data_IF_177751011216
#
_entry.id   IF_177751011216
#
_cell.length_a   1.000
_cell.length_b   1.000
_cell.length_c   1.000
_cell.angle_alpha   90.00
_cell.angle_beta   90.00
_cell.angle_gamma   90.00
#
_symmetry.space_group_name_H-M   'P 1'
#
loop_
_entity.id
_entity.type
_entity.pdbx_description
1 polymer ?
#
# COMPACT_ATOMS: atom_id res chain seq x y z
N UNK A 1 27.19 37.04 12.23
CA UNK A 1 25.66 35.88 12.49
C UNK A 1 26.15 34.86 13.40
N UNK A 2 25.89 34.74 14.40
CA UNK A 2 25.71 33.47 15.42
C UNK A 2 24.95 32.32 15.34
N UNK A 3 26.02 31.44 15.07
CA UNK A 3 25.46 29.96 14.82
C UNK A 3 24.82 29.87 16.38
N UNK A 4 23.78 28.79 16.50
CA UNK A 4 23.58 28.22 17.80
C UNK A 4 22.96 26.90 17.16
N UNK A 5 23.28 26.10 17.96
CA UNK A 5 23.11 24.15 17.58
C UNK A 5 21.60 23.73 18.56
N UNK A 6 20.91 23.64 18.41
CA UNK A 6 19.49 23.59 18.92
C UNK A 6 18.93 21.71 19.00
N UNK A 7 19.89 21.21 20.22
CA UNK A 7 19.68 19.50 20.11
C UNK A 7 18.05 18.95 20.50
N UNK A 8 17.72 17.96 19.35
CA UNK A 8 15.98 17.55 19.83
C UNK A 8 16.64 16.33 19.97
N UNK A 9 15.95 15.33 21.13
CA UNK A 9 15.87 14.29 21.71
C UNK A 9 14.71 13.50 21.06
N UNK A 10 14.96 12.68 20.06
CA UNK A 10 13.79 12.21 19.52
C UNK A 10 13.26 10.39 20.10
N UNK A 11 12.45 10.39 21.40
CA UNK A 11 12.49 9.15 21.73
C UNK A 11 11.31 8.35 20.82
N UNK A 12 11.68 6.96 21.21
CA UNK A 12 10.95 5.41 20.23
C UNK A 12 9.64 6.00 20.56
N UNK A 13 8.55 6.03 19.32
CA UNK A 13 7.38 6.07 19.48
C UNK A 13 6.41 7.35 19.67
N UNK A 14 7.52 8.16 19.72
CA UNK A 14 7.03 9.71 19.54
C UNK A 14 6.05 10.25 18.46
N UNK A 15 4.73 10.41 18.65
CA UNK A 15 3.74 10.77 17.65
C UNK A 15 4.07 12.15 17.06
N UNK A 16 4.04 12.10 15.31
CA UNK A 16 3.61 13.28 14.46
C UNK A 16 2.79 14.34 15.24
N UNK A 17 3.46 15.52 15.71
CA UNK A 17 2.78 16.56 15.73
C UNK A 17 3.14 17.04 17.00
N UNK A 18 4.13 16.32 18.07
CA UNK A 18 4.87 17.03 18.70
C UNK A 18 5.13 18.05 18.66
N UNK A 19 5.41 18.62 19.43
CA UNK A 19 6.22 20.13 19.37
C UNK A 19 7.65 20.11 20.49
N UNK A 20 8.25 20.65 20.17
CA UNK A 20 9.82 20.96 21.28
C UNK A 20 9.89 22.95 20.97
N UNK A 21 9.49 23.42 22.57
CA UNK A 21 9.70 24.99 22.21
C UNK A 21 10.77 25.12 23.03
N UNK A 22 11.85 25.93 22.00
CA UNK A 22 12.92 26.29 22.52
C UNK A 22 12.31 28.25 22.82
N UNK A 23 12.25 28.59 24.30
CA UNK A 23 12.34 30.04 24.70
C UNK A 23 13.33 30.97 24.28
N UNK A 24 12.68 32.12 23.34
CA UNK A 24 13.64 32.95 23.52
C UNK A 24 14.94 33.13 22.24
N UNK A 25 14.62 31.68 21.45
CA UNK A 25 16.04 31.30 20.51
C UNK A 25 15.46 32.08 19.14
N UNK A 26 14.59 32.58 18.88
CA UNK A 26 14.15 33.33 17.63
C UNK A 26 15.24 34.38 17.50
N UNK A 27 14.76 35.14 16.21
CA UNK A 27 15.60 36.12 15.92
C UNK A 27 15.59 37.43 16.89
N UNK A 28 17.31 37.72 17.02
CA UNK A 28 17.51 38.68 18.12
C UNK A 28 17.91 40.27 17.54
N UNK A 29 16.67 41.41 18.40
CA UNK A 29 16.88 42.73 17.81
C UNK A 29 17.25 43.17 19.12
N UNK A 30 17.75 44.68 19.22
CA UNK A 30 17.72 45.17 20.13
C UNK A 30 17.29 45.97 21.06
N UNK A 31 17.18 45.59 22.02
CA UNK A 31 15.82 46.36 22.98
C UNK A 31 14.94 45.65 22.93
N UNK A 32 14.70 44.46 21.96
CA UNK A 32 13.79 43.44 22.18
C UNK A 32 13.60 41.77 22.30
N UNK A 33 12.75 41.25 23.05
CA UNK A 33 13.06 40.11 23.91
C UNK A 33 12.74 38.86 22.43
N UNK A 34 13.88 38.11 22.27
CA UNK A 34 13.33 37.24 20.83
C UNK A 34 12.44 36.43 21.02
N UNK A 35 11.99 35.79 19.80
CA UNK A 35 11.01 34.67 19.96
C UNK A 35 10.99 33.56 20.10
N UNK A 36 10.28 32.70 20.81
CA UNK A 36 10.47 31.15 20.25
C UNK A 36 10.52 30.26 18.77
N UNK A 37 11.24 29.42 19.29
CA UNK A 37 11.49 28.47 17.91
C UNK A 37 10.56 27.24 18.44
N UNK A 38 9.72 26.93 17.41
CA UNK A 38 8.65 25.65 18.03
C UNK A 38 9.34 24.63 16.60
N UNK A 39 9.59 24.06 17.21
CA UNK A 39 9.72 22.46 16.30
C UNK A 39 8.85 21.33 16.11
N UNK A 40 8.43 21.16 14.86
CA UNK A 40 7.23 20.19 15.31
C UNK A 40 7.28 19.03 14.06
N UNK A 41 7.32 17.67 15.00
CA UNK A 41 8.05 16.50 14.48
C UNK A 41 6.92 16.34 13.60
N UNK A 42 7.11 15.52 12.46
CA UNK A 42 6.46 14.99 11.19
C UNK A 42 7.03 13.75 10.69
N UNK A 43 6.22 12.87 10.67
CA UNK A 43 6.12 11.67 9.64
C UNK A 43 6.33 11.67 8.13
N UNK A 44 7.43 11.55 8.22
CA UNK A 44 7.71 11.38 6.37
C UNK A 44 7.15 9.99 5.88
N UNK A 45 6.99 10.02 4.98
CA UNK A 45 6.36 8.86 4.22
C UNK A 45 7.27 7.94 3.23
N UNK A 46 7.28 6.53 4.14
CA UNK A 46 7.96 5.46 3.96
C UNK A 46 7.52 4.48 2.52
N UNK A 47 8.02 4.10 1.56
CA UNK A 47 8.24 3.42 0.71
C UNK A 47 7.18 1.89 0.94
N UNK A 48 7.63 1.50 1.94
CA UNK A 48 7.21 -0.11 2.30
C UNK A 48 6.20 0.15 3.77
N UNK A 49 5.86 0.96 3.97
CA UNK A 49 5.48 0.74 5.42
C UNK A 49 4.29 1.78 5.15
N UNK A 50 3.24 1.78 6.29
CA UNK A 50 1.96 2.90 6.10
C UNK A 50 2.12 3.00 7.87
N UNK A 51 2.07 4.29 8.17
CA UNK A 51 1.76 3.91 9.56
C UNK A 51 -0.04 4.38 9.69
N UNK A 52 -0.14 3.56 11.12
CA UNK A 52 -1.66 3.88 11.40
C UNK A 52 -1.60 3.82 12.86
N UNK A 53 -1.06 5.13 13.78
CA UNK A 53 -1.03 5.04 14.94
C UNK A 53 0.37 4.67 15.51
N UNK A 54 0.30 3.70 16.30
CA UNK A 54 1.17 2.74 16.73
C UNK A 54 1.43 1.72 15.66
N UNK A 55 0.34 1.43 14.89
CA UNK A 55 0.61 0.06 13.87
C UNK A 55 0.52 0.79 12.58
N UNK A 56 1.55 -1.03 11.95
CA UNK A 56 2.08 -0.27 10.17
C UNK A 56 1.18 -1.58 9.49
N UNK A 57 0.97 -1.28 8.05
CA UNK A 57 0.11 -1.89 7.56
C UNK A 57 1.49 -1.63 6.15
N UNK A 58 1.63 -2.94 5.66
CA UNK A 58 2.52 -3.06 4.28
C UNK A 58 2.14 -4.04 3.34
N UNK A 59 2.44 -3.94 2.09
CA UNK A 59 2.13 -4.70 1.03
C UNK A 59 2.43 -6.04 0.49
N UNK A 60 2.43 -6.82 0.82
CA UNK A 60 3.10 -8.02 0.05
C UNK A 60 2.58 -8.76 -1.49
N UNK A 61 3.90 -8.35 -2.56
CA UNK A 61 3.27 -8.85 -3.64
C UNK A 61 3.96 -10.47 -4.05
N UNK A 62 2.45 -11.37 -4.10
CA UNK A 62 2.94 -13.06 -3.92
C UNK A 62 2.50 -13.36 -5.25
N UNK A 63 3.28 -14.47 -5.83
CA UNK A 63 3.08 -14.83 -7.19
C UNK A 63 1.72 -15.61 -7.47
N UNK A 64 0.99 -15.81 -8.29
CA UNK A 64 -0.26 -16.88 -8.19
C UNK A 64 -0.13 -18.25 -7.19
N UNK A 65 0.57 -18.74 -7.56
CA UNK A 65 1.08 -19.88 -7.19
C UNK A 65 1.26 -20.20 -5.71
N UNK A 66 1.60 -19.56 -5.39
CA UNK A 66 2.26 -19.22 -3.66
C UNK A 66 0.82 -19.08 -2.91
N UNK A 67 -0.25 -18.19 -3.74
CA UNK A 67 -1.39 -17.49 -3.43
C UNK A 67 -2.24 -19.19 -3.20
N UNK A 68 -2.67 -19.72 -4.18
CA UNK A 68 -3.17 -21.28 -4.60
C UNK A 68 -2.79 -22.10 -3.31
N UNK A 69 -1.80 -22.17 -3.07
CA UNK A 69 -1.05 -23.29 -2.41
C UNK A 69 -0.45 -23.04 -1.11
N UNK A 70 -0.80 -21.37 -0.32
CA UNK A 70 -0.83 -21.15 1.34
C UNK A 70 0.84 -21.61 1.17
N UNK A 71 1.53 -21.36 0.63
CA UNK A 71 3.01 -21.12 0.65
C UNK A 71 3.52 -20.52 1.99
N UNK A 72 4.42 -20.72 2.90
CA UNK A 72 4.97 -19.76 3.60
C UNK A 72 5.38 -18.98 2.80
N UNK A 73 5.87 -17.76 3.74
CA UNK A 73 6.43 -16.35 3.13
C UNK A 73 7.42 -15.65 4.06
N UNK A 74 7.48 -14.35 3.80
CA UNK A 74 8.43 -14.02 4.75
C UNK A 74 8.55 -12.28 4.22
N UNK A 75 8.65 -11.58 5.29
CA UNK A 75 8.42 -9.90 4.66
C UNK A 75 9.48 -9.21 5.94
N UNK A 76 10.11 -8.24 5.51
CA UNK A 76 11.44 -7.41 6.27
C UNK A 76 10.12 -6.45 7.40
N UNK A 77 10.57 -7.02 8.13
CA UNK A 77 10.17 -5.75 9.76
C UNK A 77 10.46 -4.43 9.65
N UNK A 78 10.11 -3.51 10.12
CA UNK A 78 10.32 -2.33 10.79
C UNK A 78 11.79 -2.02 10.95
N UNK A 79 11.99 -3.27 12.21
CA UNK A 79 13.58 -3.18 12.84
C UNK A 79 14.64 -4.40 11.83
N UNK A 80 14.42 -3.97 10.27
CA UNK A 80 15.36 -5.00 9.85
C UNK A 80 14.88 -6.26 9.93
N UNK A 81 14.10 -7.29 10.83
CA UNK A 81 14.39 -8.64 10.70
C UNK A 81 13.17 -8.93 10.27
N UNK A 82 13.35 -10.25 9.59
CA UNK A 82 12.89 -11.28 8.82
C UNK A 82 11.59 -11.83 9.05
N UNK A 83 10.32 -11.43 9.41
CA UNK A 83 9.15 -12.59 9.65
C UNK A 83 8.98 -13.59 9.12
N UNK A 84 8.56 -14.30 9.36
CA UNK A 84 8.33 -15.76 9.11
C UNK A 84 6.44 -15.84 9.09
N UNK A 85 5.78 -15.58 7.78
CA UNK A 85 4.46 -15.65 7.19
C UNK A 85 3.93 -17.18 7.54
N UNK A 86 2.54 -17.39 7.84
CA UNK A 86 2.58 -19.02 7.68
C UNK A 86 0.93 -18.56 7.68
N UNK A 87 0.63 -19.07 6.49
CA UNK A 87 -0.92 -18.61 6.43
C UNK A 87 -1.40 -20.07 6.48
N UNK A 88 -3.02 -20.28 6.57
CA UNK A 88 -3.63 -21.97 6.88
C UNK A 88 -3.46 -22.28 5.65
N UNK A 89 -2.94 -23.78 5.93
CA UNK A 89 -3.01 -24.29 5.20
C UNK A 89 -3.76 -25.13 4.42
N UNK A 90 -4.26 -25.19 2.78
CA UNK A 90 -5.14 -25.52 2.21
C UNK A 90 -5.98 -25.03 1.92
N UNK A 91 -6.16 -23.35 2.61
CA UNK A 91 -6.95 -22.34 2.06
C UNK A 91 -6.23 -21.32 1.29
N UNK A 92 -6.90 -21.19 0.00
CA UNK A 92 -5.99 -20.00 -1.23
C UNK A 92 -6.06 -18.53 -0.69
N UNK A 93 -5.08 -18.12 -0.43
CA UNK A 93 -4.92 -16.67 0.03
C UNK A 93 -5.70 -15.48 -0.85
N UNK A 94 -6.59 -14.83 -0.92
CA UNK A 94 -7.46 -14.25 -1.84
C UNK A 94 -6.74 -12.88 -1.73
N UNK A 95 -6.74 -12.14 -2.61
CA UNK A 95 -6.01 -10.59 -3.11
C UNK A 95 -7.16 -10.00 -2.04
N UNK A 96 -6.29 -9.24 -1.72
CA UNK A 96 -6.42 -7.86 -0.55
C UNK A 96 -6.49 -8.59 1.06
N UNK A 97 -6.64 -9.99 1.54
CA UNK A 97 -6.71 -10.64 2.28
C UNK A 97 -5.36 -9.78 3.59
N UNK A 98 -5.86 -9.91 4.74
CA UNK A 98 -4.72 -9.34 5.66
C UNK A 98 -4.50 -10.11 6.95
N UNK A 99 -3.06 -10.49 7.02
CA UNK A 99 -2.66 -11.05 8.11
C UNK A 99 -2.09 -10.54 9.00
N UNK A 100 -2.47 -10.25 10.15
CA UNK A 100 -1.93 -9.52 11.44
C UNK A 100 -0.79 -10.60 11.81
N UNK A 101 0.54 -9.67 12.07
CA UNK A 101 1.74 -10.19 13.08
C UNK A 101 1.38 -9.45 14.09
N UNK A 102 1.01 -9.64 15.28
CA UNK A 102 1.66 -9.23 16.84
C UNK A 102 2.43 -8.60 17.27
N UNK A 103 2.39 -7.50 17.69
CA UNK A 103 3.80 -7.12 18.06
C UNK A 103 5.02 -6.98 17.29
N UNK A 104 4.49 -6.14 16.03
CA UNK A 104 5.45 -5.94 15.09
C UNK A 104 5.59 -4.46 14.59
N UNK A 105 4.74 -3.84 15.12
CA UNK A 105 4.21 -2.87 14.96
C UNK A 105 5.14 -1.43 15.35
N UNK A 106 4.86 -0.47 15.90
CA UNK A 106 6.02 1.27 16.27
C UNK A 106 5.98 0.58 17.75
N UNK A 107 6.73 0.86 18.55
CA UNK A 107 6.99 0.91 19.84
C UNK A 107 5.90 2.26 20.66
N UNK A 108 5.03 1.81 21.68
CA UNK A 108 4.21 2.53 22.22
C UNK A 108 4.99 3.95 23.06
N UNK A 109 4.36 5.09 22.70
CA UNK A 109 5.14 6.00 23.34
C UNK A 109 4.77 6.11 25.19
N UNK A 110 3.99 5.71 25.65
CA UNK A 110 3.67 5.46 27.39
C UNK A 110 4.51 4.03 27.48
N UNK A 111 4.74 3.11 26.76
CA UNK A 111 6.15 2.03 27.24
C UNK A 111 6.41 1.34 25.92
N UNK A 112 7.69 2.16 25.70
CA UNK A 112 8.48 1.56 24.42
C UNK A 112 9.17 0.05 24.13
N UNK A 113 8.62 -0.42 25.51
CA UNK A 113 9.06 -2.08 25.71
C UNK A 113 7.86 -3.11 24.70
N UNK A 114 6.51 -2.26 24.68
CA UNK A 114 5.10 -2.50 23.71
C UNK A 114 5.17 -1.94 22.42
N UNK A 115 4.66 -2.75 21.88
CA UNK A 115 4.73 -2.41 20.22
C UNK A 115 3.19 -2.85 20.06
N UNK A 116 2.99 -1.94 18.98
CA UNK A 116 1.45 -2.38 18.09
C UNK A 116 1.75 -3.28 17.09
N UNK A 117 0.54 -3.59 16.09
CA UNK A 117 1.00 -4.77 15.12
C UNK A 117 1.27 -4.31 13.97
N UNK A 118 1.62 -5.18 12.94
CA UNK A 118 2.15 -5.11 11.54
C UNK A 118 1.14 -5.68 10.56
N UNK A 119 0.23 -5.14 10.04
CA UNK A 119 -0.81 -5.83 8.84
C UNK A 119 -0.19 -5.77 7.70
N UNK A 120 -0.09 -7.29 7.32
CA UNK A 120 0.46 -7.29 6.25
C UNK A 120 -1.03 -7.54 4.66
N UNK A 121 -1.21 -6.89 3.98
CA UNK A 121 -1.60 -6.98 2.64
C UNK A 121 -1.36 -7.74 1.62
N UNK A 122 -1.91 -8.85 0.95
CA UNK A 122 -1.73 -9.78 0.21
C UNK A 122 -2.09 -8.85 -1.28
N UNK A 123 -0.81 -8.85 -2.45
CA UNK A 123 -1.74 -8.83 -3.67
C UNK A 123 -1.22 -9.76 -4.72
N UNK A 124 -2.04 -10.29 -4.87
CA UNK A 124 -1.40 -11.41 -6.22
C UNK A 124 -1.10 -11.29 -7.15
N UNK A 125 -0.15 -11.66 -7.90
CA UNK A 125 0.64 -11.21 -8.94
C UNK A 125 0.09 -12.13 -9.68
N UNK A 126 -0.48 -11.98 -10.81
CA UNK A 126 -0.63 -12.57 -12.19
C UNK A 126 0.51 -13.21 -13.06
N UNK A 127 0.74 -14.14 -13.50
CA UNK A 127 1.73 -14.34 -14.64
C UNK A 127 1.80 -14.09 -16.03
N UNK A 128 2.19 -13.13 -16.74
CA UNK A 128 1.48 -12.29 -18.26
C UNK A 128 1.61 -13.35 -19.23
N UNK A 129 2.02 -14.67 -18.89
CA UNK A 129 1.86 -15.93 -19.72
C UNK A 129 2.24 -17.24 -18.79
N UNK A 130 0.94 -17.94 -18.86
CA UNK A 130 1.03 -19.76 -18.53
C UNK A 130 1.12 -20.98 -19.21
N UNK A 131 2.14 -21.14 -19.88
CA UNK A 131 2.13 -22.28 -21.01
C UNK A 131 2.05 -23.46 -20.39
N UNK A 132 0.43 -23.53 -20.20
CA UNK A 132 -0.35 -25.02 -20.11
C UNK A 132 -0.52 -25.64 -21.34
N UNK A 133 -0.45 -26.92 -20.81
CA UNK A 133 -0.42 -28.25 -21.70
C UNK A 133 -1.51 -28.77 -21.60
N UNK A 134 -2.42 -29.43 -22.61
CA UNK A 134 -3.47 -30.06 -22.34
C UNK A 134 -3.75 -31.23 -20.84
N UNK A 135 -2.69 -31.77 -20.79
CA UNK A 135 -2.23 -32.76 -19.74
C UNK A 135 -2.54 -31.30 -18.38
N UNK A 136 -1.78 -30.62 -18.20
CA UNK A 136 -1.78 -29.80 -17.14
C UNK A 136 -3.31 -28.78 -17.15
N UNK A 137 -3.90 -28.56 -18.05
CA UNK A 137 -5.53 -27.93 -18.11
C UNK A 137 -6.39 -28.98 -17.63
N UNK A 138 -6.09 -30.37 -17.92
CA UNK A 138 -6.98 -31.21 -17.38
C UNK A 138 -6.80 -31.63 -15.44
N UNK A 139 -5.67 -31.41 -15.37
CA UNK A 139 -5.09 -31.26 -13.78
C UNK A 139 -6.05 -30.61 -12.80
N UNK A 140 -5.79 -29.26 -14.09
CA UNK A 140 -6.43 -27.84 -13.04
C UNK A 140 -8.21 -28.13 -12.97
N UNK A 141 -8.76 -28.34 -14.17
CA UNK A 141 -9.53 -28.64 -14.28
C UNK A 141 -10.14 -29.53 -13.38
N UNK A 142 -9.53 -30.80 -12.79
CA UNK A 142 -9.62 -31.85 -11.64
C UNK A 142 -9.71 -31.25 -10.38
N UNK A 143 -8.51 -30.34 -10.31
CA UNK A 143 -8.38 -29.43 -8.77
C UNK A 143 -8.92 -28.51 -8.12
N UNK A 144 -9.76 -27.90 -9.32
CA UNK A 144 -10.67 -26.72 -9.38
C UNK A 144 -12.39 -27.33 -9.32
N UNK A 145 -12.16 -28.48 -9.36
CA UNK A 145 -13.83 -28.86 -9.62
C UNK A 145 -14.79 -28.92 -10.82
N UNK A 146 -14.11 -28.31 -12.01
CA UNK A 146 -13.87 -28.42 -13.14
C UNK A 146 -16.10 -27.67 -13.22
N UNK A 147 -15.40 -26.14 -12.74
CA UNK A 147 -16.62 -25.14 -12.83
C UNK A 147 -17.20 -24.77 -14.28
N UNK A 148 -18.14 -25.55 -14.85
CA UNK A 148 -18.54 -24.60 -15.77
C UNK A 148 -19.08 -23.30 -15.65
N UNK A 149 -18.74 -22.48 -16.43
CA UNK A 149 -19.27 -20.55 -16.52
C UNK A 149 -20.50 -21.10 -16.68
N UNK A 150 -21.16 -20.30 -15.91
CA UNK A 150 -22.14 -20.30 -15.54
C UNK A 150 -22.32 -19.21 -17.26
N UNK A 151 -22.70 -19.44 -17.91
CA UNK A 151 -22.94 -18.88 -19.53
C UNK A 151 -24.31 -18.18 -18.86
N UNK A 152 -24.39 -16.62 -19.20
CA UNK A 152 -25.29 -16.08 -19.52
C UNK A 152 -26.35 -16.27 -20.89
N UNK A 153 -27.62 -16.26 -20.48
CA UNK A 153 -28.62 -17.10 -21.27
C UNK A 153 -28.55 -16.64 -22.63
N UNK A 154 -28.13 -17.16 -23.63
CA UNK A 154 -27.33 -16.55 -25.27
C UNK A 154 -28.08 -15.84 -25.42
N UNK A 155 -27.85 -14.48 -26.39
CA UNK A 155 -27.91 -13.39 -27.19
C UNK A 155 -28.76 -14.40 -28.28
N UNK A 156 -29.22 -14.75 -28.73
CA UNK A 156 -30.15 -15.07 -29.80
C UNK A 156 -29.73 -15.14 -31.20
N UNK A 157 -29.04 -16.25 -31.60
CA UNK A 157 -28.06 -16.53 -33.36
C UNK A 157 -28.04 -15.06 -34.20
N UNK A 158 -26.56 -15.10 -33.55
CA UNK A 158 -25.56 -14.74 -34.27
C UNK A 158 -23.88 -14.49 -33.73
N UNK A 159 -23.34 -15.65 -32.84
CA UNK A 159 -21.98 -15.37 -32.58
C UNK A 159 -21.17 -15.36 -33.92
N UNK A 160 -20.21 -14.18 -34.66
CA UNK A 160 -19.24 -14.12 -35.22
C UNK A 160 -18.19 -15.24 -34.38
N UNK A 161 -17.26 -15.72 -34.76
CA UNK A 161 -16.17 -16.16 -34.42
C UNK A 161 -15.38 -15.14 -34.42
N UNK A 162 -14.98 -13.98 -33.65
CA UNK A 162 -13.89 -13.28 -33.32
C UNK A 162 -12.37 -14.34 -33.72
N UNK A 163 -12.00 -14.41 -34.69
CA UNK A 163 -10.63 -14.72 -34.79
C UNK A 163 -9.83 -13.83 -34.66
N UNK A 164 -8.63 -14.40 -33.95
CA UNK A 164 -7.67 -13.12 -33.16
C UNK A 164 -6.69 -12.92 -34.99
N UNK A 165 -7.08 -11.88 -35.97
CA UNK A 165 -6.43 -11.79 -36.76
C UNK A 165 -5.07 -11.14 -36.60
N UNK A 166 -4.24 -11.44 -37.35
CA UNK A 166 -3.29 -10.85 -37.60
C UNK A 166 -1.94 -9.86 -37.07
N UNK A 167 -1.34 -10.29 -36.29
CA UNK A 167 -0.15 -9.15 -35.32
C UNK A 167 0.17 -7.96 -35.96
N UNK A 168 -0.33 -7.32 -36.81
CA UNK A 168 0.60 -6.32 -36.98
C UNK A 168 1.51 -5.70 -35.77
N UNK A 169 2.95 -5.51 -36.30
CA UNK A 169 3.87 -4.91 -35.20
C UNK A 169 3.32 -3.33 -35.10
N UNK A 170 3.26 -3.39 -33.40
CA UNK A 170 3.27 -2.05 -33.30
C UNK A 170 4.79 -1.72 -32.76
N UNK A 171 5.53 -0.94 -33.82
CA UNK A 171 6.82 -0.07 -33.73
C UNK A 171 6.83 0.99 -32.84
N UNK A 172 7.66 1.04 -32.37
CA UNK A 172 7.64 1.77 -31.56
C UNK A 172 7.43 3.60 -31.42
N UNK A 173 7.19 4.15 -30.71
CA UNK A 173 6.86 6.00 -30.46
C UNK A 173 7.25 5.91 -29.15
N UNK A 174 8.72 6.48 -28.76
CA UNK A 174 9.35 7.40 -27.39
C UNK A 174 8.48 8.73 -27.85
N UNK A 175 7.82 9.52 -26.75
CA UNK A 175 7.48 10.71 -26.68
C UNK A 175 6.89 11.11 -25.59
N UNK A 176 7.46 11.77 -24.77
CA UNK A 176 6.97 12.75 -23.47
C UNK A 176 6.01 13.48 -23.64
N UNK A 177 5.27 13.05 -22.68
CA UNK A 177 4.21 14.42 -22.54
C UNK A 177 3.92 15.32 -20.86
N UNK A 178 4.14 16.55 -21.14
CA UNK A 178 4.37 17.13 -20.17
C UNK A 178 3.01 17.28 -19.27
N UNK A 179 3.32 17.65 -17.92
CA UNK A 179 2.08 18.03 -17.11
C UNK A 179 1.57 19.68 -17.82
N UNK A 180 0.23 19.32 -17.76
CA UNK A 180 -0.72 20.77 -17.26
C UNK A 180 -1.98 20.54 -16.56
N UNK A 181 -1.70 21.13 -15.30
CA UNK A 181 -2.98 21.17 -14.32
C UNK A 181 -3.13 22.28 -14.51
N UNK A 182 -4.59 22.50 -15.10
CA UNK A 182 -5.54 23.65 -15.41
C UNK A 182 -6.19 23.54 -13.77
N UNK A 183 -6.57 24.84 -13.53
CA UNK A 183 -6.51 25.59 -11.97
C UNK A 183 -8.22 25.38 -12.18
N UNK A 184 -8.98 25.15 -11.36
CA UNK A 184 -10.64 24.65 -11.27
C UNK A 184 -11.07 25.70 -9.78
N UNK A 185 -11.89 26.62 -10.36
CA UNK A 185 -12.22 27.80 -8.78
C UNK A 185 -13.43 26.52 -7.94
N UNK A 186 -13.55 26.49 -6.83
CA UNK A 186 -14.13 26.21 -5.78
C UNK A 186 -15.90 26.22 -5.31
N UNK A 187 -16.47 27.42 -6.39
CA UNK A 187 -17.66 28.02 -5.99
C UNK A 187 -18.92 27.18 -6.96
N UNK A 188 -18.95 25.68 -7.51
CA UNK A 188 -19.74 24.97 -7.97
C UNK A 188 -20.73 23.85 -6.83
N UNK A 189 -21.56 24.26 -6.49
CA UNK A 189 -22.67 23.57 -6.22
C UNK A 189 -24.16 23.67 -6.60
N UNK A 190 -24.25 22.47 -7.17
CA UNK A 190 -25.87 21.99 -7.41
C UNK A 190 -26.48 20.98 -6.20
N UNK A 191 -27.20 21.91 -5.47
CA UNK A 191 -28.66 21.98 -4.87
C UNK A 191 -29.08 20.53 -4.69
N UNK A 192 -29.68 20.31 -3.82
CA UNK A 192 -30.55 19.04 -3.12
C UNK A 192 -31.86 19.17 -4.31
N UNK A 193 -32.32 18.13 -4.85
CA UNK A 193 -34.16 18.22 -5.24
C UNK A 193 -34.38 16.95 -4.42
N UNK A 194 -35.24 16.69 -3.65
CA UNK A 194 -36.45 15.92 -3.35
C UNK A 194 -37.32 14.94 -4.20
N UNK A 195 -37.66 13.79 -3.60
CA UNK A 195 -38.92 12.69 -3.64
C UNK A 195 -39.39 12.95 -5.05
N UNK A 196 -39.44 11.56 -5.19
CA UNK A 196 -41.03 10.60 -5.89
C UNK A 196 -40.66 9.29 -5.61
#
# INVERSE_FOLDING_TARGET
>A
RSHQQLQINISKGMRPGTQFIFECEGDELEGVIPSDVIVTLVLEAHTRFLCAGDDLATVLHLPLHRALSASPCSVLGVDGKTLRLQPPQGVPIQPGTLLKCAGEGLPLSQDPSMRGDLYVRFEVVWPSRLPLTPDSTTQLDSIFGGAAYDLPPSVHEGAEEASAGDTRECKEMEGAVETEFGEGDPDDRPLVCAQQ
#
